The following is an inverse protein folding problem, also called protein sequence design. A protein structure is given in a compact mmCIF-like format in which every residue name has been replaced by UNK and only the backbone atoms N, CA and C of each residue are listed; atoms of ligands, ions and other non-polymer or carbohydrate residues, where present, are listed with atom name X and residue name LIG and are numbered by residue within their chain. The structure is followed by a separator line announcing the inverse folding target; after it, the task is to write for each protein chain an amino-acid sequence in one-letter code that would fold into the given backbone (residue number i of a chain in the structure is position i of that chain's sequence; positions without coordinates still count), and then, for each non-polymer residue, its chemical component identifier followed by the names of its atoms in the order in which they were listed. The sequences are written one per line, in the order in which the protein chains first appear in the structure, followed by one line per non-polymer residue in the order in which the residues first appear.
data_IF_576120683320
#
_entry.id   IF_576120683320
#
_cell.length_a   1.000
_cell.length_b   1.000
_cell.length_c   1.000
_cell.angle_alpha   90.00
_cell.angle_beta   90.00
_cell.angle_gamma   90.00
#
_symmetry.space_group_name_H-M   'P 1'
#
loop_
_entity.id
_entity.type
_entity.pdbx_description
1 polymer ?
#
# COMPACT_ATOMS: atom_id res chain seq x y z
N UNK A 1 3.27 -31.39 -16.58
CA UNK A 1 2.75 -30.29 -16.17
C UNK A 1 1.70 -29.27 -17.41
N UNK A 2 2.45 -29.68 -18.44
CA UNK A 2 1.54 -28.60 -19.82
C UNK A 2 0.16 -29.19 -19.57
N UNK A 3 -0.48 -30.59 -19.70
CA UNK A 3 -1.81 -30.98 -19.30
C UNK A 3 -2.59 -30.35 -17.90
N UNK A 4 -1.58 -30.33 -17.00
CA UNK A 4 -2.34 -30.14 -16.03
C UNK A 4 -2.58 -28.45 -16.11
N UNK A 5 -1.90 -27.80 -16.71
CA UNK A 5 -1.93 -26.21 -17.04
C UNK A 5 -3.65 -25.98 -17.84
N UNK A 6 -3.30 -26.91 -18.86
CA UNK A 6 -4.47 -26.28 -19.96
C UNK A 6 -5.81 -27.54 -19.11
N UNK A 7 -5.72 -28.14 -18.08
CA UNK A 7 -7.16 -28.34 -17.53
C UNK A 7 -7.56 -27.63 -16.30
N UNK A 8 -6.61 -27.27 -15.50
CA UNK A 8 -6.69 -26.05 -14.68
C UNK A 8 -7.37 -24.76 -15.34
N UNK A 9 -6.36 -23.74 -16.49
CA UNK A 9 -7.14 -23.16 -17.67
C UNK A 9 -8.12 -22.99 -17.55
N UNK A 10 -8.63 -24.42 -18.86
CA UNK A 10 -10.40 -24.95 -18.80
C UNK A 10 -11.24 -25.13 -17.93
N UNK A 11 -10.80 -25.49 -16.62
CA UNK A 11 -11.95 -25.17 -15.31
C UNK A 11 -12.07 -23.82 -14.64
N UNK A 12 -10.74 -23.25 -14.66
CA UNK A 12 -10.94 -21.70 -14.36
C UNK A 12 -11.67 -20.80 -15.42
N UNK A 13 -11.83 -21.12 -16.46
CA UNK A 13 -12.70 -20.28 -17.48
C UNK A 13 -14.03 -20.66 -17.47
N UNK A 14 -14.42 -21.97 -17.23
CA UNK A 14 -15.55 -22.94 -17.21
C UNK A 14 -16.19 -22.24 -15.98
N UNK A 15 -15.72 -22.07 -14.86
CA UNK A 15 -16.25 -21.79 -13.79
C UNK A 15 -16.32 -20.21 -13.76
N UNK A 16 -15.99 -19.47 -14.38
CA UNK A 16 -16.10 -17.85 -14.59
C UNK A 16 -17.37 -17.61 -15.35
N UNK A 17 -17.23 -18.10 -16.99
CA UNK A 17 -18.43 -18.31 -17.36
C UNK A 17 -20.16 -18.62 -16.37
N UNK A 18 -19.81 -19.98 -15.91
CA UNK A 18 -21.09 -20.28 -14.76
C UNK A 18 -20.95 -19.01 -14.19
N UNK A 19 -19.95 -18.97 -13.49
CA UNK A 19 -20.53 -17.76 -12.06
C UNK A 19 -21.37 -17.02 -12.75
N UNK A 20 -20.81 -16.16 -14.05
CA UNK A 20 -21.42 -15.12 -14.33
C UNK A 20 -22.73 -15.09 -14.67
N UNK A 21 -22.95 -16.28 -15.66
CA UNK A 21 -24.66 -16.69 -15.85
C UNK A 21 -25.24 -16.97 -14.78
N UNK A 22 -25.10 -17.32 -13.62
CA UNK A 22 -26.01 -17.91 -12.17
C UNK A 22 -25.84 -16.02 -11.29
N UNK A 23 -25.11 -15.74 -11.56
CA UNK A 23 -25.12 -13.89 -10.37
C UNK A 23 -26.29 -13.37 -11.79
N UNK A 24 -26.28 -13.40 -12.98
CA UNK A 24 -27.12 -12.50 -13.79
C UNK A 24 -28.77 -12.62 -13.28
N UNK A 25 -29.00 -14.43 -13.03
CA UNK A 25 -30.61 -14.85 -12.46
C UNK A 25 -30.68 -14.55 -10.66
N UNK A 26 -29.48 -13.94 -10.21
CA UNK A 26 -29.79 -14.02 -8.32
C UNK A 26 -30.46 -12.65 -7.95
N UNK A 27 -30.78 -11.72 -9.14
CA UNK A 27 -31.38 -10.62 -8.99
C UNK A 27 -33.26 -10.73 -9.19
N UNK A 28 -32.94 -11.91 -10.54
CA UNK A 28 -34.34 -12.02 -11.47
C UNK A 28 -35.13 -12.78 -10.61
N UNK A 29 -34.59 -13.78 -9.56
CA UNK A 29 -35.57 -14.47 -8.61
C UNK A 29 -35.11 -13.92 -7.39
N UNK A 30 -35.25 -12.84 -7.06
CA UNK A 30 -35.44 -12.20 -5.66
C UNK A 30 -36.13 -12.47 -4.72
N UNK A 31 -37.58 -12.36 -5.31
CA UNK A 31 -38.51 -13.15 -4.79
C UNK A 31 -39.04 -14.52 -4.49
N UNK A 32 -38.63 -15.27 -4.75
CA UNK A 32 -38.75 -16.90 -5.11
C UNK A 32 -37.55 -17.51 -4.27
N UNK A 33 -37.86 -17.63 -3.01
CA UNK A 33 -36.94 -18.28 -2.22
C UNK A 33 -36.34 -19.60 -2.63
N UNK A 34 -37.10 -20.52 -3.00
CA UNK A 34 -36.71 -22.02 -3.49
C UNK A 34 -35.36 -21.91 -4.62
N UNK A 35 -35.69 -20.72 -5.75
CA UNK A 35 -34.55 -20.43 -7.17
C UNK A 35 -33.23 -20.08 -6.30
N UNK A 36 -33.95 -18.85 -5.02
CA UNK A 36 -32.72 -18.39 -4.12
C UNK A 36 -31.71 -19.76 -3.73
N UNK A 37 -32.66 -20.55 -2.77
CA UNK A 37 -31.42 -21.39 -2.16
C UNK A 37 -31.36 -22.21 -3.41
N UNK A 38 -31.39 -22.62 -4.64
CA UNK A 38 -30.99 -23.69 -5.56
C UNK A 38 -29.57 -22.51 -5.96
N UNK A 39 -29.85 -21.17 -6.52
CA UNK A 39 -29.03 -20.50 -7.16
C UNK A 39 -27.58 -20.30 -6.14
N UNK A 40 -28.20 -20.50 -5.03
CA UNK A 40 -26.90 -20.10 -3.79
C UNK A 40 -25.87 -21.42 -3.63
N UNK A 41 -26.37 -22.55 -3.78
CA UNK A 41 -25.91 -24.03 -3.68
C UNK A 41 -24.82 -24.00 -5.02
N UNK A 42 -25.01 -23.42 -6.21
CA UNK A 42 -24.66 -23.70 -7.23
C UNK A 42 -23.71 -22.81 -7.20
N UNK A 43 -24.16 -21.17 -7.36
CA UNK A 43 -22.67 -20.69 -7.10
C UNK A 43 -21.58 -21.24 -5.98
N UNK A 44 -21.90 -21.77 -5.14
CA UNK A 44 -21.17 -22.06 -4.11
C UNK A 44 -20.33 -23.33 -5.21
N UNK A 45 -20.95 -24.05 -5.69
CA UNK A 45 -20.47 -25.44 -6.33
C UNK A 45 -19.29 -25.07 -7.26
N UNK A 46 -19.73 -24.21 -8.23
CA UNK A 46 -19.22 -24.02 -9.36
C UNK A 46 -18.11 -22.72 -8.95
N UNK A 47 -18.11 -21.86 -7.62
CA UNK A 47 -16.75 -21.46 -7.18
C UNK A 47 -15.83 -21.82 -7.05
N UNK A 48 -16.17 -23.66 -6.26
CA UNK A 48 -15.07 -24.27 -5.56
C UNK A 48 -14.70 -25.33 -6.70
N UNK A 49 -15.09 -25.10 -7.43
CA UNK A 49 -14.83 -26.42 -9.08
C UNK A 49 -13.55 -25.91 -9.14
N UNK A 50 -12.86 -24.45 -9.25
CA UNK A 50 -11.31 -24.83 -9.86
C UNK A 50 -10.61 -24.66 -8.49
N UNK A 51 -10.47 -23.87 -7.51
CA UNK A 51 -10.13 -24.73 -6.07
C UNK A 51 -9.77 -25.99 -5.62
N UNK A 52 -11.19 -26.99 -6.15
CA UNK A 52 -10.88 -28.02 -6.18
C UNK A 52 -9.63 -29.24 -7.04
N UNK A 53 -10.01 -28.48 -8.44
CA UNK A 53 -9.10 -28.85 -9.64
C UNK A 53 -7.81 -28.86 -9.11
N UNK A 54 -7.01 -27.62 -8.52
CA UNK A 54 -5.91 -27.01 -8.15
C UNK A 54 -5.13 -28.21 -6.63
N UNK A 55 -6.24 -28.15 -5.87
CA UNK A 55 -6.09 -29.23 -4.91
C UNK A 55 -5.84 -30.82 -5.27
N UNK A 56 -6.24 -30.94 -6.56
CA UNK A 56 -6.02 -32.32 -7.16
C UNK A 56 -4.39 -32.57 -7.25
N UNK A 57 -3.66 -31.51 -7.28
CA UNK A 57 -2.77 -31.47 -8.26
C UNK A 57 -1.28 -31.49 -7.18
N UNK A 58 -0.57 -32.49 -7.88
CA UNK A 58 0.71 -32.96 -6.52
C UNK A 58 0.88 -30.93 -5.80
N UNK A 59 1.17 -30.96 -4.64
CA UNK A 59 1.16 -29.61 -3.87
C UNK A 59 2.53 -28.96 -4.30
N UNK A 60 3.52 -29.52 -4.77
CA UNK A 60 5.33 -29.13 -4.90
C UNK A 60 5.15 -29.31 -6.67
N UNK A 61 4.22 -29.08 -7.51
CA UNK A 61 4.15 -28.67 -8.77
C UNK A 61 4.00 -27.47 -9.12
N UNK A 62 5.38 -26.77 -10.13
CA UNK A 62 4.76 -25.48 -10.27
C UNK A 62 3.89 -25.04 -10.77
N UNK A 63 2.75 -26.20 -11.55
CA UNK A 63 1.75 -25.92 -12.48
C UNK A 63 0.76 -25.53 -11.37
N UNK A 64 0.38 -25.90 -10.23
CA UNK A 64 -0.53 -26.02 -9.02
C UNK A 64 -0.58 -24.52 -8.11
N UNK A 65 1.21 -23.86 -7.96
CA UNK A 65 1.05 -22.63 -7.28
C UNK A 65 1.14 -21.63 -8.76
N UNK A 66 1.34 -22.00 -10.08
CA UNK A 66 1.22 -21.08 -10.98
C UNK A 66 -0.24 -20.83 -11.27
N UNK A 67 -1.33 -21.93 -11.22
CA UNK A 67 -2.84 -22.02 -11.49
C UNK A 67 -3.40 -21.15 -10.36
N UNK A 68 -2.97 -21.68 -8.93
CA UNK A 68 -3.30 -20.98 -7.34
C UNK A 68 -2.77 -19.24 -7.66
N UNK A 69 -2.01 -18.63 -8.03
CA UNK A 69 -1.37 -17.42 -8.26
C UNK A 69 -2.63 -16.58 -9.23
N UNK A 70 -2.21 -17.39 -10.19
CA UNK A 70 -3.27 -16.78 -11.51
C UNK A 70 -4.75 -16.74 -11.34
N UNK A 71 -5.18 -17.71 -10.78
CA UNK A 71 -6.45 -17.68 -10.58
C UNK A 71 -6.93 -16.72 -9.39
N UNK A 72 -6.03 -16.79 -8.75
CA UNK A 72 -6.06 -15.10 -7.52
C UNK A 72 -5.82 -13.80 -7.86
N UNK A 73 -5.03 -13.55 -9.02
CA UNK A 73 -4.96 -12.33 -9.72
C UNK A 73 -6.37 -11.90 -10.52
N UNK A 74 -7.29 -13.19 -11.33
CA UNK A 74 -8.05 -13.08 -11.85
C UNK A 74 -9.40 -12.57 -11.02
N UNK A 75 -9.58 -13.47 -9.65
CA UNK A 75 -10.57 -13.20 -8.95
C UNK A 75 -10.52 -11.86 -7.93
N UNK A 76 -9.73 -11.46 -7.71
CA UNK A 76 -9.66 -10.76 -6.06
C UNK A 76 -10.28 -9.50 -6.62
N UNK A 77 -9.48 -9.13 -7.95
CA UNK A 77 -10.26 -7.86 -8.74
C UNK A 77 -11.99 -7.54 -8.32
N UNK A 78 -12.84 -8.80 -8.63
CA UNK A 78 -13.78 -9.43 -8.63
C UNK A 78 -14.58 -9.24 -6.89
N UNK A 79 -13.57 -10.08 -6.65
CA UNK A 79 -13.92 -10.01 -4.82
C UNK A 79 -14.00 -8.76 -4.39
N UNK A 80 -13.25 -8.13 -4.72
CA UNK A 80 -13.26 -6.49 -4.27
C UNK A 80 -14.78 -6.00 -4.59
N UNK A 81 -15.18 -6.42 -5.81
CA UNK A 81 -16.49 -5.01 -6.32
C UNK A 81 -17.32 -5.80 -6.45
N UNK A 82 -17.90 -7.13 -6.28
CA UNK A 82 -18.67 -7.90 -6.28
C UNK A 82 -19.10 -9.39 -5.09
N UNK A 83 -18.02 -9.69 -5.30
CA UNK A 83 -18.24 -10.89 -4.02
C UNK A 83 -17.45 -11.17 -2.67
N UNK A 84 -17.38 -9.85 -2.32
CA UNK A 84 -17.08 -9.26 -1.10
C UNK A 84 -17.32 -10.87 -0.14
N UNK A 85 -17.84 -11.62 -0.09
CA UNK A 85 -18.18 -12.85 1.22
C UNK A 85 -16.96 -13.29 0.65
N UNK A 86 -15.85 -13.46 -0.66
CA UNK A 86 -14.92 -14.43 -0.70
C UNK A 86 -13.60 -13.94 -0.55
N UNK A 87 -13.74 -12.94 0.51
CA UNK A 87 -12.30 -12.28 1.04
C UNK A 87 -11.29 -12.81 1.68
N UNK A 88 -12.68 -13.73 3.04
CA UNK A 88 -11.61 -14.55 3.79
C UNK A 88 -10.99 -15.73 3.11
N UNK A 89 -11.67 -16.03 2.05
CA UNK A 89 -10.84 -17.71 1.14
C UNK A 89 -9.91 -17.15 0.28
N UNK A 90 -10.13 -15.97 -0.54
CA UNK A 90 -8.87 -15.21 -1.03
C UNK A 90 -7.66 -15.78 -0.04
N UNK A 91 -7.63 -14.82 1.29
CA UNK A 91 -6.86 -14.52 1.94
C UNK A 91 -5.92 -15.79 2.30
N UNK A 92 -6.65 -17.01 2.82
CA UNK A 92 -5.95 -17.69 2.99
C UNK A 92 -5.62 -18.79 2.08
N UNK A 93 -6.13 -18.60 0.77
CA UNK A 93 -5.51 -19.49 -0.69
C UNK A 93 -4.34 -18.53 -1.20
N UNK A 94 -3.71 -16.83 -0.67
CA UNK A 94 -2.93 -16.51 -0.84
C UNK A 94 -2.14 -16.83 -0.52
N UNK A 95 -2.38 -17.35 1.63
CA UNK A 95 -1.05 -17.58 2.33
C UNK A 95 -0.85 -18.86 2.37
N UNK A 96 -1.61 -19.98 1.58
CA UNK A 96 -0.61 -21.04 0.81
C UNK A 96 -0.24 -21.04 -0.22
N UNK A 97 0.20 -20.01 -1.01
CA UNK A 97 0.84 -19.87 -2.22
C UNK A 97 2.31 -19.96 -1.58
N UNK A 98 3.11 -21.05 -2.62
CA UNK A 98 4.47 -21.13 -2.61
C UNK A 98 5.01 -20.05 -3.26
N UNK A 99 5.52 -19.06 -2.62
CA UNK A 99 6.05 -17.95 -3.46
C UNK A 99 7.32 -18.20 -4.13
N UNK A 100 8.30 -19.02 -3.59
CA UNK A 100 9.26 -19.59 -4.25
C UNK A 100 9.15 -20.07 -5.47
N UNK A 101 7.84 -20.77 -5.43
CA UNK A 101 7.64 -21.78 -6.75
C UNK A 101 7.43 -20.39 -8.08
N UNK A 102 7.05 -19.54 -8.10
CA UNK A 102 6.80 -18.26 -8.57
C UNK A 102 8.17 -17.80 -9.03
N UNK A 103 9.23 -17.87 -8.85
CA UNK A 103 10.32 -17.09 -9.59
C UNK A 103 10.71 -16.52 -10.46
N UNK A 104 10.27 -17.81 -11.75
CA UNK A 104 10.48 -17.23 -13.29
C UNK A 104 8.74 -17.22 -13.41
N UNK A 105 7.54 -16.75 -12.75
CA UNK A 105 6.10 -17.08 -13.59
C UNK A 105 5.79 -15.32 -13.64
N UNK A 106 6.70 -14.17 -13.64
CA UNK A 106 6.47 -12.62 -13.40
C UNK A 106 5.60 -12.44 -12.31
N UNK A 107 4.30 -13.04 -11.92
CA UNK A 107 2.88 -13.01 -11.37
C UNK A 107 3.30 -12.23 -10.01
N UNK A 108 4.96 -11.95 -9.59
CA UNK A 108 4.57 -11.35 -8.43
C UNK A 108 3.95 -9.81 -8.03
N UNK A 109 4.13 -9.19 -9.19
CA UNK A 109 3.57 -7.68 -8.70
C UNK A 109 2.47 -7.85 -8.67
N UNK A 110 1.85 -8.25 -9.86
CA UNK A 110 0.10 -8.60 -10.07
C UNK A 110 -0.64 -8.89 -8.40
N UNK A 111 0.17 -10.73 -8.25
CA UNK A 111 -0.47 -10.99 -7.06
C UNK A 111 -0.48 -10.12 -5.66
N UNK A 112 0.77 -9.51 -5.87
CA UNK A 112 0.91 -8.96 -4.09
C UNK A 112 0.14 -7.33 -4.63
N UNK A 113 -0.01 -6.71 -5.39
CA UNK A 113 -1.09 -5.70 -5.57
C UNK A 113 -2.53 -5.83 -5.41
N UNK A 114 -2.94 -6.84 -6.36
CA UNK A 114 -4.17 -7.43 -6.22
C UNK A 114 -4.27 -8.13 -4.69
N UNK A 115 -3.83 -8.60 -3.76
CA UNK A 115 -3.89 -8.80 -2.31
C UNK A 115 -4.05 -8.00 -1.72
N UNK A 116 -3.29 -6.18 -1.67
CA UNK A 116 -3.17 -5.54 -0.99
C UNK A 116 -4.51 -4.84 -1.54
N UNK A 117 -4.87 -4.58 -2.35
CA UNK A 117 -6.31 -4.15 -2.91
C UNK A 117 -7.49 -4.70 -2.34
N UNK A 118 -7.39 -6.31 -2.34
CA UNK A 118 -8.55 -6.68 -1.46
C UNK A 118 -8.06 -6.48 -0.40
N UNK A 119 -7.75 -6.43 0.49
CA UNK A 119 -7.25 -5.89 2.06
C UNK A 119 -7.33 -4.54 2.63
N UNK A 120 -7.12 -3.63 1.76
CA UNK A 120 -7.63 -2.39 1.89
C UNK A 120 -9.39 -2.37 1.98
N UNK A 121 -9.75 -3.51 1.69
CA UNK A 121 -11.58 -3.18 2.06
C UNK A 121 -11.70 -3.95 3.30
N UNK A 122 -11.13 -3.87 3.61
CA UNK A 122 -11.24 -4.52 5.64
C UNK A 122 -11.96 -3.45 6.60
N UNK A 123 -13.00 -3.59 7.02
CA UNK A 123 -12.99 -2.81 7.50
C UNK A 123 -12.28 -1.48 8.69
N UNK A 124 -11.53 -2.25 9.43
CA UNK A 124 -10.63 -1.06 10.07
C UNK A 124 -9.07 -0.73 9.43
N UNK A 125 -8.36 -0.07 9.29
CA UNK A 125 -7.06 -0.07 9.08
C UNK A 125 -6.20 -0.90 10.26
N UNK A 126 -6.54 -1.29 11.70
CA UNK A 126 -5.87 -2.20 12.30
C UNK A 126 -5.87 -3.64 11.53
N UNK A 127 -6.77 -4.00 11.11
CA UNK A 127 -7.31 -5.60 10.88
C UNK A 127 -6.52 -5.32 9.48
N UNK A 128 -6.43 -4.60 8.71
CA UNK A 128 -5.99 -4.26 7.29
C UNK A 128 -4.33 -4.36 7.25
N UNK A 129 -3.94 -3.91 8.21
CA UNK A 129 -2.37 -3.60 8.57
C UNK A 129 -1.64 -4.95 9.44
N UNK A 130 -2.86 -6.16 10.11
CA UNK A 130 -2.15 -6.85 10.52
C UNK A 130 -2.31 -8.07 9.59
N UNK A 131 -3.07 -8.31 8.69
CA UNK A 131 -3.48 -9.55 7.36
C UNK A 131 -2.39 -8.86 6.58
N UNK A 132 -2.10 -7.59 6.28
CA UNK A 132 -0.93 -7.08 5.75
C UNK A 132 0.66 -7.91 6.10
N UNK A 133 0.73 -7.74 7.44
CA UNK A 133 1.83 -7.25 8.14
C UNK A 133 2.15 -9.55 7.85
N UNK A 134 1.15 -9.91 8.93
CA UNK A 134 1.51 -11.33 8.28
C UNK A 134 1.77 -11.71 6.94
N UNK A 135 0.95 -11.28 6.11
CA UNK A 135 1.53 -11.64 4.38
C UNK A 135 3.23 -11.35 3.72
N UNK A 136 3.19 -9.96 4.71
CA UNK A 136 4.86 -9.58 4.41
C UNK A 136 5.65 -10.60 4.76
N UNK A 137 5.79 -10.89 6.35
CA UNK A 137 6.54 -11.87 6.90
C UNK A 137 6.51 -13.42 6.11
N UNK A 138 5.19 -13.69 6.04
CA UNK A 138 5.23 -15.22 5.00
C UNK A 138 6.34 -14.72 4.00
N UNK A 139 5.83 -13.67 2.59
CA UNK A 139 6.18 -13.19 1.83
C UNK A 139 7.77 -13.20 1.75
N UNK A 140 8.11 -12.76 2.35
CA UNK A 140 9.65 -11.95 2.53
C UNK A 140 10.64 -13.18 3.16
N UNK A 141 10.15 -14.25 4.00
CA UNK A 141 10.48 -15.47 4.51
C UNK A 141 10.74 -16.37 3.80
N UNK A 142 9.72 -16.36 2.80
CA UNK A 142 9.51 -17.36 1.77
C UNK A 142 11.07 -17.20 0.62
N UNK A 143 11.39 -15.98 0.40
CA UNK A 143 12.18 -15.75 -0.39
C UNK A 143 13.88 -15.38 0.32
N UNK A 144 13.65 -16.11 1.55
CA UNK A 144 14.85 -15.66 2.20
C UNK A 144 16.26 -16.13 1.57
N UNK A 145 16.19 -17.55 1.11
CA UNK A 145 17.35 -18.37 0.09
C UNK A 145 17.49 -17.60 -1.06
N UNK A 146 16.74 -16.81 -1.33
CA UNK A 146 17.12 -15.99 -2.92
C UNK A 146 17.36 -14.48 -2.55
N UNK A 147 18.09 -13.78 -2.01
CA UNK A 147 18.14 -12.63 -1.65
C UNK A 147 17.91 -11.35 -2.91
N UNK A 148 18.35 -11.65 -4.19
CA UNK A 148 18.09 -11.13 -4.84
C UNK A 148 16.61 -10.57 -5.42
N UNK A 149 15.98 -12.08 -5.19
CA UNK A 149 14.54 -11.61 -5.27
C UNK A 149 13.80 -11.19 -4.44
N UNK A 150 14.33 -11.51 -3.16
CA UNK A 150 13.81 -10.97 -2.12
C UNK A 150 13.75 -9.45 -1.88
N UNK A 151 15.20 -8.88 -2.89
CA UNK A 151 15.24 -7.48 -2.40
C UNK A 151 14.28 -6.52 -3.45
N UNK A 152 13.96 -7.43 -4.62
CA UNK A 152 13.24 -7.18 -5.88
C UNK A 152 11.63 -6.91 -5.45
N UNK A 153 11.31 -8.32 -4.89
CA UNK A 153 10.08 -8.05 -4.61
C UNK A 153 9.87 -7.24 -3.32
N UNK A 154 10.47 -6.59 -2.35
CA UNK A 154 10.64 -6.13 -0.95
C UNK A 154 10.17 -4.56 -1.40
N UNK A 155 11.34 -3.96 -2.27
CA UNK A 155 11.29 -2.92 -2.99
C UNK A 155 10.02 -2.76 -3.77
N UNK A 156 9.28 -3.70 -4.69
CA UNK A 156 8.55 -3.12 -5.93
C UNK A 156 7.14 -3.12 -4.48
N UNK A 157 6.76 -4.06 -3.76
CA UNK A 157 5.98 -3.95 -2.38
C UNK A 157 6.06 -2.76 -1.76
N UNK A 158 6.91 -2.29 -0.90
CA UNK A 158 7.00 -1.23 -0.28
C UNK A 158 6.25 -0.19 -1.21
N UNK A 159 7.02 -0.28 -2.44
CA UNK A 159 6.83 1.22 -3.17
C UNK A 159 4.77 1.64 -3.51
N UNK A 160 4.55 0.18 -3.80
CA UNK A 160 2.87 -0.21 -3.63
C UNK A 160 2.28 0.20 -2.78
N UNK A 161 2.71 -0.44 -1.38
CA UNK A 161 2.35 0.12 -0.44
C UNK A 161 2.59 1.73 0.20
N UNK A 162 3.44 2.11 -0.39
CA UNK A 162 3.60 3.56 -0.23
C UNK A 162 2.89 4.70 -0.78
N UNK A 163 2.37 4.36 -2.32
CA UNK A 163 1.51 4.85 -2.77
C UNK A 163 0.09 4.95 -2.46
N UNK A 164 -0.21 3.78 -1.78
CA UNK A 164 -1.50 3.43 -1.33
C UNK A 164 -2.11 4.06 0.58
N UNK A 165 -0.68 4.95 0.47
CA UNK A 165 -0.70 5.45 2.11
C UNK A 165 -0.86 4.70 2.89
N UNK A 166 -0.59 3.16 2.84
CA UNK A 166 -0.13 1.96 3.81
C UNK A 166 1.10 2.04 5.08
N UNK A 167 1.19 2.67 5.52
CA UNK A 167 2.16 3.11 6.46
C UNK A 167 2.87 2.51 7.31
N UNK A 168 1.74 1.90 8.05
CA UNK A 168 2.16 0.69 8.83
C UNK A 168 2.98 -0.80 8.22
N UNK A 169 2.07 -0.83 7.04
CA UNK A 169 2.55 -2.33 6.38
C UNK A 169 4.29 -2.09 5.66
N UNK A 170 4.16 -1.00 5.05
CA UNK A 170 5.28 -0.35 4.78
C UNK A 170 6.57 -0.16 5.67
N UNK A 171 6.08 0.34 6.95
CA UNK A 171 7.45 0.39 7.92
C UNK A 171 7.45 -1.14 8.33
N UNK A 172 6.76 -1.92 8.25
CA UNK A 172 6.83 -3.57 8.64
C UNK A 172 7.71 -4.34 7.44
N UNK A 173 7.89 -3.85 6.57
CA UNK A 173 8.25 -4.73 5.33
C UNK A 173 9.46 -3.82 4.95
N UNK A 174 10.16 -2.44 5.40
CA UNK A 174 11.25 -1.92 5.41
C UNK A 174 12.12 -2.54 6.66
N UNK A 175 11.07 -2.56 7.98
CA UNK A 175 12.08 -3.26 9.28
C UNK A 175 12.56 -4.63 9.05
N UNK A 176 11.63 -5.57 8.31
CA UNK A 176 12.30 -6.85 8.17
C UNK A 176 13.03 -7.20 7.21
N UNK A 177 12.95 -6.56 5.96
CA UNK A 177 14.24 -6.02 5.16
C UNK A 177 15.82 -5.61 5.33
N UNK A 178 15.54 -4.78 6.23
CA UNK A 178 16.98 -4.54 6.82
C UNK A 178 17.50 -5.64 8.08
N UNK A 179 16.53 -5.99 8.77
CA UNK A 179 17.42 -6.93 9.55
C UNK A 179 18.03 -7.92 9.20
N UNK A 180 17.70 -8.55 7.94
CA UNK A 180 18.63 -9.46 6.70
C UNK A 180 19.20 -8.75 5.91
N UNK A 181 20.03 -7.49 6.35
CA UNK A 181 20.47 -6.91 5.39
C UNK A 181 21.58 -6.87 4.57
N UNK A 182 22.30 -8.41 4.67
CA UNK A 182 23.52 -8.94 4.00
C UNK A 182 23.68 -8.71 2.56
N UNK A 183 22.45 -8.30 2.12
CA UNK A 183 22.31 -8.47 0.35
C UNK A 183 21.61 -7.64 -0.09
N UNK A 184 21.28 -6.43 0.92
CA UNK A 184 20.55 -5.47 -0.05
C UNK A 184 21.28 -4.33 -0.21
N UNK A 185 21.64 -3.78 -2.01
CA UNK A 185 22.54 -2.90 -2.55
C UNK A 185 21.81 -1.27 -1.24
N UNK A 186 23.08 -0.75 -1.52
CA UNK A 186 23.06 0.42 -0.78
C UNK A 186 21.61 1.43 -0.95
N UNK A 187 21.30 1.91 -2.10
CA UNK A 187 20.02 2.44 -2.77
C UNK A 187 19.20 1.94 -1.89
N UNK A 188 18.52 0.45 -1.93
CA UNK A 188 17.47 -0.44 -0.91
C UNK A 188 17.63 0.44 0.44
N UNK A 189 18.72 0.26 0.99
CA UNK A 189 19.23 0.39 2.34
C UNK A 189 19.05 1.39 3.01
N UNK A 190 19.30 2.89 1.94
CA UNK A 190 19.03 4.02 2.14
C UNK A 190 17.31 4.59 1.96
N UNK A 191 16.80 3.79 1.07
CA UNK A 191 15.28 3.88 1.18
C UNK A 191 14.89 2.87 2.41
N UNK A 192 14.92 2.05 2.82
CA UNK A 192 14.52 1.58 4.25
C UNK A 192 14.86 2.05 5.57
N UNK A 193 15.90 2.27 5.31
CA UNK A 193 16.72 3.25 6.38
C UNK A 193 15.85 4.54 7.01
N UNK A 194 15.41 5.36 5.63
CA UNK A 194 14.91 6.66 5.84
C UNK A 194 13.40 6.90 6.15
N UNK A 195 12.86 5.56 5.81
CA UNK A 195 11.61 5.29 6.06
C UNK A 195 11.27 4.91 7.69
N UNK A 196 12.22 4.22 8.25
CA UNK A 196 12.12 3.35 9.40
C UNK A 196 12.44 4.70 10.26
N UNK A 197 13.55 6.06 10.22
CA UNK A 197 13.49 7.31 10.88
C UNK A 197 12.16 7.56 10.93
N UNK A 198 11.34 7.62 9.96
CA UNK A 198 10.27 8.75 9.92
C UNK A 198 8.63 7.99 10.60
N UNK A 199 9.21 6.71 11.58
CA UNK A 199 8.39 5.83 11.44
C UNK A 199 7.27 6.45 12.84
N UNK A 200 6.03 6.43 12.69
CA UNK A 200 5.00 6.75 13.48
C UNK A 200 5.88 6.37 15.14
N UNK A 201 6.16 7.39 16.27
CA UNK A 201 6.59 6.81 17.31
C UNK A 201 8.10 7.10 17.30
N UNK A 202 9.01 7.46 16.45
CA UNK A 202 9.97 7.88 16.65
C UNK A 202 10.39 9.61 16.53
N UNK A 203 11.53 9.54 17.09
CA UNK A 203 12.10 10.81 17.11
C UNK A 203 12.30 11.57 16.34
N UNK A 204 11.36 12.52 15.07
CA UNK A 204 11.49 13.44 14.42
C UNK A 204 12.59 14.03 13.73
N UNK A 205 13.17 13.79 12.56
CA UNK A 205 14.48 14.89 12.31
C UNK A 205 14.58 16.18 12.72
N UNK A 206 15.45 17.00 13.13
CA UNK A 206 15.09 18.33 13.60
C UNK A 206 15.88 19.26 12.37
N UNK A 207 14.45 20.01 12.38
CA UNK A 207 14.92 21.19 11.38
C UNK A 207 15.36 22.27 11.72
N UNK A 208 16.51 22.98 11.01
CA UNK A 208 16.81 24.45 11.08
C UNK A 208 16.20 25.26 10.24
N UNK A 209 15.10 25.91 10.72
CA UNK A 209 14.43 27.11 10.88
C UNK A 209 15.56 28.46 10.86
N UNK A 210 14.63 29.65 10.45
CA UNK A 210 15.69 31.19 10.04
C UNK A 210 16.32 31.50 11.56
N UNK A 211 16.04 31.30 12.65
CA UNK A 211 15.80 31.77 14.09
C UNK A 211 15.71 30.57 15.18
N UNK A 212 15.52 29.68 14.88
CA UNK A 212 15.35 28.26 15.71
C UNK A 212 15.34 26.85 15.44
N UNK A 213 15.80 26.28 15.78
CA UNK A 213 15.28 24.53 15.56
C UNK A 213 13.74 24.16 15.32
N UNK A 214 12.76 23.21 15.04
CA UNK A 214 11.69 22.47 15.08
C UNK A 214 11.34 22.13 16.28
N UNK A 215 12.84 21.48 16.91
CA UNK A 215 12.77 21.27 18.15
C UNK A 215 11.97 22.36 18.96
N UNK A 216 12.60 23.28 19.00
CA UNK A 216 12.41 24.72 19.95
C UNK A 216 10.48 25.34 19.78
N UNK A 217 10.09 24.50 18.62
CA UNK A 217 8.72 25.31 18.42
C UNK A 217 7.71 24.79 19.94
N UNK A 218 7.27 24.98 20.68
CA UNK A 218 7.11 24.71 22.27
C UNK A 218 5.45 23.97 21.88
N UNK A 219 4.56 24.66 21.19
CA UNK A 219 3.49 23.65 20.86
C UNK A 219 3.61 22.14 21.08
N UNK A 220 2.11 21.48 21.43
CA UNK A 220 1.85 20.19 21.63
C UNK A 220 2.21 19.05 20.62
N UNK A 221 1.74 19.73 19.57
CA UNK A 221 1.90 18.90 18.08
C UNK A 221 2.23 20.18 17.27
N UNK A 222 3.24 19.53 16.05
CA UNK A 222 3.64 20.62 15.12
C UNK A 222 3.20 19.72 13.46
N UNK A 223 2.63 20.59 12.90
CA UNK A 223 1.98 19.99 11.37
C UNK A 223 3.22 20.94 10.49
N UNK A 224 4.26 19.97 9.94
CA UNK A 224 5.24 20.33 9.11
C UNK A 224 4.36 20.02 7.85
N UNK A 225 4.82 21.44 7.10
CA UNK A 225 4.65 21.04 5.34
C UNK A 225 5.33 20.87 4.77
N UNK A 226 5.45 20.40 3.73
CA UNK A 226 6.42 20.77 2.31
C UNK A 226 5.16 21.31 1.25
N UNK A 227 5.68 22.17 1.19
CA UNK A 227 5.09 22.66 -0.76
C UNK A 227 6.05 24.02 -1.26
N UNK A 228 5.89 24.24 -2.54
CA UNK A 228 5.99 25.44 -3.29
C UNK A 228 5.34 26.06 -3.99
N UNK A 229 5.65 27.61 -3.85
CA UNK A 229 4.85 28.59 -4.44
C UNK A 229 4.29 28.40 -5.88
N UNK A 230 5.31 27.40 -6.97
CA UNK A 230 4.73 26.78 -8.04
C UNK A 230 4.11 25.62 -8.21
N UNK A 231 3.70 24.89 -7.08
CA UNK A 231 3.07 23.87 -7.38
C UNK A 231 1.55 24.02 -7.24
N UNK A 232 0.85 23.80 -8.03
CA UNK A 232 -0.47 23.61 -8.16
C UNK A 232 -1.31 23.27 -7.14
N UNK A 233 -0.91 22.02 -6.64
CA UNK A 233 -1.82 21.50 -5.88
C UNK A 233 -1.53 21.88 -3.90
N UNK A 234 -0.18 22.72 -3.81
CA UNK A 234 -0.43 23.45 -2.76
C UNK A 234 -0.64 24.72 -2.84
N UNK A 235 -0.55 25.26 -4.15
CA UNK A 235 -1.85 26.67 -4.30
C UNK A 235 -3.39 26.54 -4.41
N UNK A 236 -3.83 25.49 -4.56
CA UNK A 236 -5.08 24.81 -3.93
C UNK A 236 -5.16 25.18 -2.59
N UNK A 237 -4.32 24.28 -2.01
CA UNK A 237 -4.50 23.79 -0.64
C UNK A 237 -3.82 25.19 0.28
N UNK A 238 -3.07 25.71 -0.15
CA UNK A 238 -2.34 27.09 0.75
C UNK A 238 -3.83 27.84 1.59
N UNK A 239 -4.57 28.01 0.68
CA UNK A 239 -5.86 29.22 1.16
C UNK A 239 -6.47 28.53 2.90
N UNK A 240 -6.78 27.48 2.42
CA UNK A 240 -7.29 25.96 3.30
C UNK A 240 -6.77 26.35 4.29
N UNK A 241 -5.55 25.95 4.23
CA UNK A 241 -4.69 25.67 5.40
C UNK A 241 -4.73 27.53 6.37
N UNK A 242 -4.73 28.48 5.82
CA UNK A 242 -4.81 29.64 5.93
C UNK A 242 -5.95 29.52 7.43
N UNK A 243 -7.28 29.49 6.63
CA UNK A 243 -8.51 29.49 6.88
C UNK A 243 -8.76 28.45 8.04
N UNK A 244 -8.01 27.28 7.89
CA UNK A 244 -8.49 25.99 9.20
C UNK A 244 -6.86 26.60 10.64
N UNK A 245 -6.25 27.12 10.60
CA UNK A 245 -4.99 27.89 10.88
C UNK A 245 -5.27 27.93 12.27
N UNK A 246 -5.68 28.90 12.29
CA UNK A 246 -6.19 29.53 14.04
C UNK A 246 -7.25 28.60 15.06
N UNK A 247 -8.10 27.84 13.84
CA UNK A 247 -8.85 26.77 14.65
C UNK A 247 -8.14 25.86 15.43
N UNK A 248 -7.29 25.54 14.24
CA UNK A 248 -6.45 24.03 14.83
C UNK A 248 -5.81 24.70 16.04
N UNK A 249 -4.87 25.65 15.69
CA UNK A 249 -4.28 26.28 16.85
C UNK A 249 -4.16 26.43 18.10
N UNK A 250 -5.68 26.86 18.33
CA UNK A 250 -6.58 27.02 19.35
C UNK A 250 -7.14 25.62 20.08
N UNK A 251 -7.49 25.07 19.45
CA UNK A 251 -8.29 23.63 19.48
C UNK A 251 -7.25 22.92 19.65
N UNK A 252 -6.07 22.45 19.24
CA UNK A 252 -5.15 21.26 19.84
C UNK A 252 -3.56 22.25 20.09
N UNK A 253 -3.17 22.80 20.24
CA UNK A 253 -2.00 23.73 20.95
C UNK A 253 -0.97 22.97 19.54
N UNK A 254 -1.88 23.71 18.70
CA UNK A 254 -0.49 23.05 17.13
C UNK A 254 0.19 24.62 16.47
N UNK A 255 1.53 24.49 16.13
CA UNK A 255 1.81 25.27 15.22
C UNK A 255 2.08 24.68 13.89
N UNK A 256 2.00 25.15 13.00
CA UNK A 256 2.10 24.64 11.72
C UNK A 256 3.56 25.54 11.31
N UNK A 257 4.48 24.75 10.52
CA UNK A 257 5.28 24.73 9.96
C UNK A 257 5.52 24.42 8.44
N UNK A 258 5.84 25.51 7.43
CA UNK A 258 5.84 25.52 6.10
C UNK A 258 7.09 25.33 6.05
N UNK A 259 7.42 24.76 4.75
CA UNK A 259 9.09 24.00 4.33
C UNK A 259 8.54 24.22 3.05
N UNK A 260 9.25 25.67 2.72
CA UNK A 260 9.11 25.70 0.91
C UNK A 260 10.68 25.13 0.39
N UNK A 261 10.52 24.20 -0.79
CA UNK A 261 10.90 23.91 -1.91
C UNK A 261 11.31 24.66 -2.84
N UNK A 262 11.19 26.37 -2.75
CA UNK A 262 11.09 26.96 -3.82
C UNK A 262 12.94 27.23 -3.82
N UNK A 263 13.32 27.75 -5.50
CA UNK A 263 14.77 28.06 -5.73
C UNK A 263 14.79 29.65 -6.05
N UNK A 264 13.54 30.28 -5.79
CA UNK A 264 13.72 31.64 -6.18
C UNK A 264 13.13 32.13 -4.71
N UNK A 265 13.99 32.89 -3.91
CA UNK A 265 13.09 33.24 -2.89
C UNK A 265 12.30 34.40 -2.80
N UNK A 266 12.77 35.32 -4.14
CA UNK A 266 11.82 36.37 -4.20
C UNK A 266 10.03 35.92 -4.58
N UNK A 267 9.64 34.96 -5.37
CA UNK A 267 8.82 34.26 -5.18
C UNK A 267 8.19 33.72 -3.89
N UNK A 268 8.80 33.40 -3.67
CA UNK A 268 8.58 32.31 -1.93
C UNK A 268 8.24 33.38 -0.71
N UNK A 269 9.05 34.79 -0.44
CA UNK A 269 8.78 35.37 -0.09
C UNK A 269 7.30 36.57 -0.41
N UNK A 270 7.48 36.74 -1.60
CA UNK A 270 5.91 37.39 -2.48
C UNK A 270 4.72 36.45 -1.89
N UNK A 271 5.05 34.88 -2.32
CA UNK A 271 3.89 33.99 -1.75
C UNK A 271 3.42 33.88 -0.64
N UNK A 272 4.31 33.40 0.47
CA UNK A 272 4.36 33.51 2.11
C UNK A 272 4.17 34.48 2.41
N UNK A 273 4.30 35.88 1.85
CA UNK A 273 4.28 37.56 2.82
C UNK A 273 3.30 37.50 4.20
N UNK A 274 1.55 36.86 3.98
CA UNK A 274 0.82 37.09 4.17
C UNK A 274 0.68 35.61 5.29
N UNK A 275 1.52 34.48 5.32
CA UNK A 275 1.19 33.50 6.18
C UNK A 275 1.31 33.79 7.86
N UNK A 276 0.19 33.24 8.44
CA UNK A 276 0.03 33.09 9.89
C UNK A 276 0.80 32.36 10.61
N UNK A 277 1.76 31.41 9.49
CA UNK A 277 2.54 30.23 10.61
C UNK A 277 3.77 30.55 10.27
N UNK A 278 4.74 29.79 10.73
CA UNK A 278 6.11 29.63 10.54
C UNK A 278 6.44 29.55 8.90
N UNK A 279 6.95 29.79 8.29
CA UNK A 279 7.73 29.30 6.69
C UNK A 279 9.08 29.60 6.90
N UNK A 280 9.31 28.85 6.34
CA UNK A 280 11.20 28.74 6.04
C UNK A 280 11.11 28.10 4.15
N UNK A 281 12.14 29.22 3.81
CA UNK A 281 13.11 28.24 2.19
C UNK A 281 14.32 28.80 2.27
N UNK A 282 15.36 27.43 2.43
CA UNK A 282 16.92 27.56 2.05
C UNK A 282 16.87 27.87 0.40
N UNK A 283 16.13 27.66 -0.49
CA UNK A 283 16.42 27.96 -2.37
C UNK A 283 16.82 27.13 -2.90
N UNK A 284 17.20 25.76 -1.75
CA UNK A 284 17.68 24.45 -2.65
C UNK A 284 16.86 23.95 -3.28
N UNK A 285 15.41 23.98 -3.12
CA UNK A 285 14.61 23.36 -3.83
C UNK A 285 14.28 21.57 -3.08
N UNK A 286 14.44 20.29 -4.15
CA UNK A 286 14.57 19.29 -3.61
C UNK A 286 15.43 18.98 -2.79
N UNK A 287 17.01 19.67 -3.29
CA UNK A 287 18.30 19.31 -2.36
C UNK A 287 18.28 20.10 -0.87
N UNK A 288 16.71 20.86 -0.22
CA UNK A 288 16.71 21.15 0.97
C UNK A 288 17.08 20.28 1.73
N UNK A 289 18.14 20.40 2.94
CA UNK A 289 18.21 19.10 3.91
C UNK A 289 17.13 18.69 4.84
N UNK A 290 15.99 19.15 4.86
CA UNK A 290 14.25 19.11 5.60
C UNK A 290 13.86 18.10 4.68
N UNK A 291 14.18 18.57 3.31
CA UNK A 291 13.26 17.86 2.05
C UNK A 291 13.69 16.03 2.41
N UNK A 292 15.26 16.03 2.38
CA UNK A 292 15.82 14.70 2.34
C UNK A 292 16.12 14.00 4.01
N UNK A 293 15.69 14.77 4.88
CA UNK A 293 15.57 13.91 6.33
C UNK A 293 14.19 13.41 6.29
N UNK A 294 13.27 14.16 6.08
CA UNK A 294 11.92 14.07 6.01
C UNK A 294 11.70 13.06 4.55
N UNK A 295 12.30 12.88 3.88
CA UNK A 295 12.40 11.43 2.77
C UNK A 295 10.66 12.26 2.30
N UNK A 296 10.27 13.72 1.83
CA UNK A 296 9.34 13.99 0.88
C UNK A 296 10.15 14.02 -0.76
N UNK A 297 9.00 12.87 -1.43
CA UNK A 297 9.14 12.91 -2.51
C UNK A 297 8.06 13.68 -3.80
N UNK A 298 7.52 14.28 -2.75
CA UNK A 298 6.43 14.94 -3.59
C UNK A 298 5.62 16.52 -2.77
N UNK A 299 4.87 17.15 -3.15
CA UNK A 299 4.55 18.31 -2.83
C UNK A 299 2.64 18.48 -2.97
N UNK A 300 2.18 18.94 -1.94
CA UNK A 300 2.37 18.79 -0.74
C UNK A 300 2.28 17.63 0.08
N UNK A 301 3.11 17.84 0.98
CA UNK A 301 3.54 16.54 1.76
C UNK A 301 3.01 17.40 3.01
N UNK A 302 2.37 16.38 4.11
CA UNK A 302 2.06 16.64 5.35
C UNK A 302 2.15 16.08 6.74
N UNK A 303 3.10 16.41 7.19
CA UNK A 303 3.86 15.67 8.48
C UNK A 303 3.32 15.57 10.18
N UNK A 304 2.20 15.42 10.64
CA UNK A 304 2.30 15.61 11.87
C UNK A 304 3.14 15.18 13.04
N UNK A 305 3.38 15.74 13.94
CA UNK A 305 5.00 15.93 15.24
C UNK A 305 3.79 15.85 16.13
#
# INVERSE_FOLDING_TARGET
EYQAFLGGMKTFQDSEAKLAGLNYLVPLYAQDSIKQHWLAHELDTVAYSFPKYIKSLPEQRFVRQYLLARGLIEQMPKTVETYKWRAPAHIAEFMAVDVKALEHSGLYKELLQGYTNLVERFPTIEETNTILNTAIDKVIGDLKDNPTLQEEVGQMWFTYLESHSLSRPAEHLATLMLKDNHSLNEKSINLFEQYRKMAVGKTAPDIELNDKKLSQVKNKYKLVVFGASWCPNCQADYPKLKEKYESLKKKYDLEMVYISIDTDKSAFENYYKDAPFITYCDTKGWNTQAAKDYYVMATPTYILL
#
